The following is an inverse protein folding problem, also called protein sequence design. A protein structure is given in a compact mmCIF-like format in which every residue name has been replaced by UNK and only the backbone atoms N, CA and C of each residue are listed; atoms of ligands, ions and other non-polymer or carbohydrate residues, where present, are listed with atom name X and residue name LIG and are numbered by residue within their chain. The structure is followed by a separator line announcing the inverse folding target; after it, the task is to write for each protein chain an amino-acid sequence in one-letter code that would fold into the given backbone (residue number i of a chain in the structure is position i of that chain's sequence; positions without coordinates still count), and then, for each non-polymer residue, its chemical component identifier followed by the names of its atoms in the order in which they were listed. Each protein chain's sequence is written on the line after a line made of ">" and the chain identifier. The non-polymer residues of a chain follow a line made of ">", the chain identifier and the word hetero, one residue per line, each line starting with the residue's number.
data_IF_831518440270
#
_entry.id   IF_831518440270
#
_cell.length_a   1.000
_cell.length_b   1.000
_cell.length_c   1.000
_cell.angle_alpha   90.00
_cell.angle_beta   90.00
_cell.angle_gamma   90.00
#
_symmetry.space_group_name_H-M   'P 1'
#
loop_
_entity.id
_entity.type
_entity.pdbx_description
1 polymer ?
#
# COMPACT_ATOMS: atom_id res chain seq x y z
N UNK A 1 -80.93 16.57 14.23
CA UNK A 1 -79.43 17.11 14.00
C UNK A 1 -79.16 16.28 12.86
N UNK A 2 -78.12 17.15 11.91
CA UNK A 2 -77.95 17.11 10.53
C UNK A 2 -76.37 16.14 10.77
N UNK A 3 -76.24 15.50 9.45
CA UNK A 3 -75.72 14.54 9.28
C UNK A 3 -73.86 14.58 9.37
N UNK A 4 -73.77 13.46 9.58
CA UNK A 4 -71.66 13.43 9.68
C UNK A 4 -71.52 13.32 8.17
N UNK A 5 -70.46 14.78 7.67
CA UNK A 5 -69.57 14.79 6.44
C UNK A 5 -68.54 13.78 6.42
N UNK A 6 -69.17 12.72 5.22
CA UNK A 6 -67.99 11.59 5.39
C UNK A 6 -66.96 11.97 4.88
N UNK A 7 -65.23 11.32 5.26
CA UNK A 7 -63.77 11.41 4.82
C UNK A 7 -64.22 10.95 3.02
N UNK A 8 -63.05 12.09 2.62
CA UNK A 8 -62.63 12.23 1.49
C UNK A 8 -62.83 11.24 0.15
N UNK A 9 -63.79 12.06 -0.61
CA UNK A 9 -64.15 11.16 -1.87
C UNK A 9 -63.93 11.80 -2.73
N UNK A 10 -62.88 12.87 -3.31
CA UNK A 10 -63.02 13.48 -4.34
C UNK A 10 -60.94 14.02 -4.77
N UNK A 11 -60.52 13.30 -4.68
CA UNK A 11 -58.85 13.68 -5.08
C UNK A 11 -58.56 13.47 -6.84
N UNK A 12 -60.07 13.03 -7.24
CA UNK A 12 -59.72 12.79 -9.04
C UNK A 12 -60.48 13.63 -9.65
N UNK A 13 -60.48 15.27 -9.33
CA UNK A 13 -61.06 15.89 -10.15
C UNK A 13 -60.38 17.53 -9.93
N UNK A 14 -59.42 17.82 -9.39
CA UNK A 14 -58.34 18.40 -9.82
C UNK A 14 -57.45 19.24 -11.08
N UNK A 15 -57.64 18.49 -12.13
CA UNK A 15 -57.27 19.00 -13.98
C UNK A 15 -57.09 20.67 -13.50
N UNK A 16 -56.02 20.99 -13.42
CA UNK A 16 -56.13 22.45 -13.71
C UNK A 16 -56.06 23.27 -12.61
N UNK A 17 -55.77 22.85 -11.24
CA UNK A 17 -55.78 23.93 -9.81
C UNK A 17 -53.99 23.96 -9.62
N UNK A 18 -53.28 24.84 -9.54
CA UNK A 18 -52.02 24.64 -9.10
C UNK A 18 -51.86 25.08 -7.68
N UNK A 19 -51.87 23.99 -6.80
CA UNK A 19 -51.86 23.76 -4.98
C UNK A 19 -51.15 25.10 -4.66
N UNK A 20 -51.17 26.53 -4.92
CA UNK A 20 -50.29 27.58 -4.55
C UNK A 20 -50.12 27.58 -2.66
N UNK A 21 -51.08 27.00 -2.20
CA UNK A 21 -50.68 27.60 -0.73
C UNK A 21 -50.88 26.37 -0.09
N UNK A 22 -50.31 25.24 -0.20
CA UNK A 22 -50.20 24.34 0.82
C UNK A 22 -48.43 24.26 1.31
N UNK A 23 -48.15 24.40 2.97
CA UNK A 23 -47.18 24.58 3.03
C UNK A 23 -46.51 22.96 3.13
N UNK A 24 -47.04 21.92 2.96
CA UNK A 24 -46.77 20.16 2.98
C UNK A 24 -47.41 19.83 2.52
N UNK A 25 -47.76 18.69 1.78
CA UNK A 25 -48.55 17.51 1.34
C UNK A 25 -47.93 15.69 1.60
N UNK A 26 -48.48 15.35 2.65
CA UNK A 26 -48.01 14.34 3.03
C UNK A 26 -48.85 13.20 2.88
N UNK A 27 -48.20 12.05 2.04
CA UNK A 27 -48.79 11.00 1.26
C UNK A 27 -48.52 9.71 2.07
N UNK A 28 -49.46 8.93 3.13
CA UNK A 28 -48.98 7.69 3.88
C UNK A 28 -49.36 6.67 2.95
N UNK A 29 -48.90 5.74 2.34
CA UNK A 29 -49.02 4.39 1.76
C UNK A 29 -49.82 3.43 2.79
N UNK A 30 -49.96 2.32 2.93
CA UNK A 30 -51.04 1.22 3.04
C UNK A 30 -50.00 0.48 4.07
N UNK A 31 -48.61 0.31 3.58
CA UNK A 31 -48.02 0.15 4.47
C UNK A 31 -47.14 1.20 6.15
N UNK A 32 -47.75 2.31 5.95
CA UNK A 32 -47.65 2.87 6.83
C UNK A 32 -46.96 3.89 6.44
N UNK A 33 -46.24 4.09 5.44
CA UNK A 33 -45.03 4.85 5.35
C UNK A 33 -45.15 5.98 4.73
N UNK A 34 -44.60 7.57 5.52
CA UNK A 34 -45.24 8.47 5.06
C UNK A 34 -44.21 9.25 3.65
N UNK A 35 -44.50 9.94 2.75
CA UNK A 35 -43.94 11.01 1.62
C UNK A 35 -44.81 12.59 2.23
N UNK A 36 -43.43 13.26 2.72
CA UNK A 36 -43.72 14.59 3.21
C UNK A 36 -43.15 15.31 2.08
N UNK A 37 -43.93 15.94 0.83
CA UNK A 37 -43.62 17.06 -0.06
C UNK A 37 -43.98 18.50 0.02
N UNK A 38 -42.85 19.18 0.90
CA UNK A 38 -42.78 20.82 1.28
C UNK A 38 -42.51 21.65 0.15
N UNK A 39 -43.39 22.94 -0.05
CA UNK A 39 -43.03 23.91 -1.46
C UNK A 39 -41.87 24.09 -1.77
N UNK A 40 -40.88 23.63 -1.25
CA UNK A 40 -39.28 23.96 -1.90
C UNK A 40 -37.90 22.94 -1.28
N UNK A 41 -38.38 21.49 -1.79
CA UNK A 41 -37.11 20.82 -2.23
C UNK A 41 -37.67 19.35 -3.15
N UNK A 42 -37.55 19.31 -4.45
CA UNK A 42 -37.33 18.42 -5.22
C UNK A 42 -37.72 16.46 -4.25
N UNK A 43 -38.09 16.08 -4.92
CA UNK A 43 -38.02 14.63 -4.21
C UNK A 43 -37.06 13.78 -4.30
N UNK A 44 -36.34 14.41 -3.53
CA UNK A 44 -35.10 13.43 -2.79
C UNK A 44 -35.38 12.36 -1.88
N UNK A 45 -35.29 11.47 -2.68
CA UNK A 45 -35.31 9.77 -1.73
C UNK A 45 -34.69 10.53 -0.22
N UNK A 46 -35.21 10.92 0.56
CA UNK A 46 -34.41 11.16 1.97
C UNK A 46 -34.81 10.43 2.89
N UNK A 47 -34.96 9.34 2.53
CA UNK A 47 -34.45 7.90 3.69
C UNK A 47 -33.41 7.54 3.06
N UNK A 48 -32.82 7.66 3.98
CA UNK A 48 -30.69 7.35 3.57
C UNK A 48 -29.97 7.89 2.54
N UNK A 49 -29.48 9.45 2.41
CA UNK A 49 -28.79 9.82 2.25
C UNK A 49 -27.41 9.75 3.05
N UNK A 50 -26.36 9.10 3.68
CA UNK A 50 -25.19 9.22 3.85
C UNK A 50 -24.64 8.55 3.37
N UNK A 51 -25.52 8.01 2.11
CA UNK A 51 -24.51 7.43 1.11
C UNK A 51 -24.29 7.39 -0.20
N UNK A 52 -25.10 8.74 -0.69
CA UNK A 52 -24.97 9.02 -1.66
C UNK A 52 -24.47 10.80 -2.33
N UNK A 53 -23.84 11.26 -2.73
CA UNK A 53 -22.71 12.31 -3.29
C UNK A 53 -24.12 13.18 -4.10
N UNK A 54 -24.28 14.79 -3.86
CA UNK A 54 -25.21 15.61 -4.27
C UNK A 54 -25.05 15.67 -5.88
N UNK A 55 -26.00 15.31 -6.36
CA UNK A 55 -26.77 15.55 -8.01
C UNK A 55 -25.29 16.22 -9.12
N UNK A 56 -25.11 17.82 -8.76
CA UNK A 56 -25.07 18.67 -9.34
C UNK A 56 -23.29 19.22 -8.68
N UNK A 57 -22.39 18.37 -7.84
CA UNK A 57 -21.45 18.14 -7.57
C UNK A 57 -20.93 17.62 -7.01
N UNK A 58 -20.79 15.64 -7.16
CA UNK A 58 -20.98 14.93 -6.34
C UNK A 58 -19.54 14.68 -5.30
N UNK A 59 -19.62 15.34 -4.12
CA UNK A 59 -18.15 15.22 -3.40
C UNK A 59 -18.78 14.67 -2.30
N UNK A 60 -18.35 13.40 -2.08
CA UNK A 60 -18.41 13.01 -0.45
C UNK A 60 -17.45 14.30 0.23
N UNK A 61 -18.19 14.90 1.42
CA UNK A 61 -17.93 15.78 2.09
C UNK A 61 -17.25 14.83 3.48
N UNK A 62 -17.59 13.96 3.50
CA UNK A 62 -17.38 12.68 4.83
C UNK A 62 -16.29 11.58 4.25
N UNK A 63 -15.63 11.16 5.22
CA UNK A 63 -14.69 9.72 4.80
C UNK A 63 -15.94 8.69 4.78
N UNK A 64 -15.83 8.17 2.87
CA UNK A 64 -16.71 6.76 2.67
C UNK A 64 -16.09 6.14 3.37
N UNK A 65 -16.54 5.93 4.97
CA UNK A 65 -15.98 4.80 5.60
C UNK A 65 -16.94 3.25 5.24
N UNK A 66 -17.10 2.76 4.17
CA UNK A 66 -16.60 1.83 3.48
C UNK A 66 -15.55 1.11 3.86
N UNK A 67 -15.34 -0.22 4.34
CA UNK A 67 -14.13 -0.67 4.93
C UNK A 67 -12.75 -1.19 3.70
N UNK A 68 -13.07 -0.41 2.61
CA UNK A 68 -12.14 -0.56 1.78
C UNK A 68 -11.31 0.36 1.34
N UNK A 69 -11.72 1.24 1.22
CA UNK A 69 -11.65 2.87 0.72
C UNK A 69 -11.43 3.97 0.95
N UNK A 70 -10.53 4.36 2.14
CA UNK A 70 -10.67 5.67 2.81
C UNK A 70 -9.73 6.44 2.44
N UNK A 71 -10.63 7.58 1.77
CA UNK A 71 -10.24 8.58 1.40
C UNK A 71 -10.44 10.12 2.06
N UNK A 72 -9.38 10.65 2.82
CA UNK A 72 -9.46 11.49 3.87
C UNK A 72 -8.11 12.46 3.33
N UNK A 73 -9.08 13.57 2.85
CA UNK A 73 -8.22 14.81 2.49
C UNK A 73 -7.21 14.50 0.79
N UNK A 74 -8.07 13.93 0.18
CA UNK A 74 -7.88 13.30 -0.84
C UNK A 74 -6.70 12.11 -1.56
N UNK A 75 -6.50 11.94 0.01
CA UNK A 75 -5.21 10.80 -0.04
C UNK A 75 -6.02 9.30 0.11
N UNK A 76 -5.24 7.98 -0.81
CA UNK A 76 -5.79 6.72 -0.35
C UNK A 76 -5.02 5.99 0.68
N UNK A 77 -5.58 5.93 2.12
CA UNK A 77 -5.41 5.14 2.97
C UNK A 77 -5.31 4.01 2.74
N UNK A 78 -4.35 2.92 3.30
CA UNK A 78 -4.32 1.47 3.59
C UNK A 78 -4.43 1.21 4.82
N UNK A 79 -4.97 -0.49 5.01
CA UNK A 79 -4.98 -0.74 6.64
C UNK A 79 -3.18 -0.90 6.82
N UNK A 80 -2.85 -0.63 7.80
CA UNK A 80 -1.62 -1.00 8.74
C UNK A 80 -1.39 -2.69 8.53
N UNK A 81 -2.29 -3.74 8.77
CA UNK A 81 -2.53 -4.78 8.16
C UNK A 81 -2.72 -5.35 6.94
N UNK A 82 -1.99 -5.43 6.04
CA UNK A 82 -2.02 -5.80 4.77
C UNK A 82 -3.38 -6.67 4.63
N UNK A 83 -4.36 -6.17 3.09
CA UNK A 83 -5.21 -6.55 2.74
C UNK A 83 -5.27 -7.50 2.03
N UNK A 84 -4.27 -8.80 1.58
CA UNK A 84 -3.72 -9.36 0.41
C UNK A 84 -5.11 -9.63 -0.44
N UNK A 85 -4.47 -9.16 -1.24
CA UNK A 85 -5.18 -9.50 -2.47
C UNK A 85 -4.40 -10.74 -3.41
N UNK A 86 -5.32 -11.83 -4.31
CA UNK A 86 -4.53 -12.48 -5.27
C UNK A 86 -5.14 -12.12 -6.43
N UNK A 87 -5.27 -11.24 -6.86
CA UNK A 87 -6.31 -10.59 -8.22
C UNK A 87 -4.88 -9.63 -8.72
N UNK A 88 -4.63 -9.58 -9.96
CA UNK A 88 -3.44 -9.20 -10.50
C UNK A 88 -3.88 -7.45 -10.69
N UNK A 89 -5.10 -7.62 -10.74
CA UNK A 89 -5.67 -5.83 -11.02
C UNK A 89 -5.72 -5.33 -10.01
N UNK A 90 -5.66 -5.69 -8.53
CA UNK A 90 -5.74 -5.07 -7.37
C UNK A 90 -4.36 -4.20 -6.93
N UNK A 91 -4.27 -3.21 -6.22
CA UNK A 91 -3.58 -2.76 -5.48
C UNK A 91 -3.82 -2.95 -4.21
N UNK A 92 -3.18 -3.98 -3.49
CA UNK A 92 -3.77 -4.22 -1.85
C UNK A 92 -2.90 -3.26 -1.31
N UNK A 93 -1.77 -2.67 -0.96
CA UNK A 93 -0.96 -2.35 -0.02
C UNK A 93 0.02 -1.40 -0.33
N UNK A 94 0.05 -0.61 0.56
CA UNK A 94 1.40 0.34 1.16
C UNK A 94 1.74 1.13 2.24
N UNK A 95 3.09 0.68 2.30
CA UNK A 95 4.01 0.63 3.37
C UNK A 95 5.40 1.05 3.31
N UNK A 96 5.42 2.44 4.11
CA UNK A 96 7.08 2.87 4.66
C UNK A 96 7.55 2.58 5.85
N UNK A 97 8.79 1.87 5.98
CA UNK A 97 9.56 1.57 7.26
C UNK A 97 10.95 1.51 6.73
N UNK A 98 11.06 0.88 7.95
CA UNK A 98 12.51 0.80 7.81
C UNK A 98 13.07 -0.78 8.23
N UNK A 99 13.86 -1.43 7.84
CA UNK A 99 14.10 -2.57 8.47
C UNK A 99 15.89 -2.28 9.01
N UNK A 100 16.04 -3.26 9.94
CA UNK A 100 17.78 -3.70 10.55
C UNK A 100 18.44 -4.39 9.19
N UNK A 101 19.32 -3.89 8.69
CA UNK A 101 20.26 -4.64 7.83
C UNK A 101 21.24 -5.75 8.48
N UNK A 102 21.17 -6.78 8.27
CA UNK A 102 22.22 -7.85 7.98
C UNK A 102 23.26 -8.28 6.75
N UNK A 103 24.53 -8.60 7.87
CA UNK A 103 25.22 -9.10 6.73
C UNK A 103 25.47 -10.51 7.06
N UNK A 104 25.48 -11.42 6.21
CA UNK A 104 26.21 -13.26 6.96
C UNK A 104 26.96 -13.95 5.26
N UNK A 105 27.30 -14.77 5.47
CA UNK A 105 28.45 -15.37 4.85
C UNK A 105 27.98 -16.50 4.61
N UNK A 106 27.78 -16.68 3.10
CA UNK A 106 26.98 -17.70 2.53
C UNK A 106 27.57 -19.47 2.73
N UNK A 107 28.85 -19.30 3.35
CA UNK A 107 30.19 -20.39 3.33
C UNK A 107 30.62 -20.62 4.76
N UNK A 108 30.81 -19.41 5.33
CA UNK A 108 31.68 -19.75 7.23
C UNK A 108 32.50 -18.19 7.38
N UNK A 109 32.55 -17.91 8.65
CA UNK A 109 32.94 -16.56 9.00
C UNK A 109 31.89 -15.67 9.62
N UNK A 110 31.88 -14.53 9.67
CA UNK A 110 30.94 -13.58 10.13
C UNK A 110 31.74 -12.38 9.65
N UNK A 111 30.57 -11.34 9.35
CA UNK A 111 30.81 -9.91 9.28
C UNK A 111 29.46 -9.54 10.43
N UNK A 112 30.01 -8.51 10.91
CA UNK A 112 28.69 -7.58 11.49
C UNK A 112 28.99 -6.12 11.06
N UNK A 113 27.12 -5.55 11.29
CA UNK A 113 27.58 -4.05 10.62
C UNK A 113 27.67 -3.18 11.91
N UNK A 114 28.21 -1.94 11.79
CA UNK A 114 27.80 -0.32 12.43
C UNK A 114 26.45 -0.78 13.21
N UNK A 115 25.89 -0.53 13.82
CA UNK A 115 24.56 -0.40 14.16
C UNK A 115 24.31 0.86 14.55
N UNK A 116 24.80 2.13 14.06
CA UNK A 116 24.51 3.20 13.94
C UNK A 116 24.32 3.72 12.18
N UNK A 117 24.61 2.41 11.37
CA UNK A 117 25.18 2.31 10.38
C UNK A 117 23.97 0.87 9.75
N UNK A 118 23.17 0.36 10.25
CA UNK A 118 22.97 -1.16 9.80
C UNK A 118 21.13 -0.78 9.38
N UNK A 119 20.62 0.45 9.61
CA UNK A 119 19.19 0.75 8.77
C UNK A 119 19.24 0.96 7.56
N UNK A 120 18.10 0.09 7.17
CA UNK A 120 17.56 0.41 5.39
C UNK A 120 16.10 0.81 5.69
N UNK A 121 15.89 1.27 3.81
CA UNK A 121 14.88 2.04 3.99
C UNK A 121 13.77 1.31 2.84
N UNK A 122 12.31 0.95 3.03
CA UNK A 122 11.91 0.55 1.69
C UNK A 122 10.86 1.26 1.84
N UNK A 123 9.98 1.26 0.39
CA UNK A 123 8.49 1.48 0.08
C UNK A 123 8.04 0.26 -0.95
N UNK A 124 7.18 -0.48 0.01
CA UNK A 124 6.55 -1.23 -0.42
C UNK A 124 5.24 -0.67 -1.58
N UNK A 125 4.75 -0.83 -2.53
CA UNK A 125 3.54 -0.55 -3.42
C UNK A 125 2.86 -2.10 -3.98
N UNK A 126 1.67 -2.98 -3.18
CA UNK A 126 1.50 -4.28 -3.64
C UNK A 126 2.37 -4.78 -3.64
N UNK A 127 2.67 -5.58 -4.43
CA UNK A 127 3.77 -7.07 -4.79
C UNK A 127 5.18 -6.40 -4.84
N UNK A 128 5.79 -4.77 -5.08
CA UNK A 128 6.96 -4.40 -5.81
C UNK A 128 7.43 -4.07 -3.83
N UNK A 129 8.36 -3.98 -3.93
CA UNK A 129 9.54 -3.33 -2.75
C UNK A 129 10.73 -2.99 -3.18
N UNK A 130 10.48 -1.50 -2.92
CA UNK A 130 11.94 -0.17 -3.48
C UNK A 130 12.47 -0.09 -2.14
N UNK A 131 13.73 -0.62 -2.47
CA UNK A 131 14.81 -0.71 -1.22
C UNK A 131 16.30 0.36 -1.59
N UNK A 132 16.53 1.01 -0.49
CA UNK A 132 17.92 1.57 -0.21
C UNK A 132 18.47 1.52 1.11
N UNK A 133 19.76 1.93 1.46
CA UNK A 133 20.29 2.19 2.51
C UNK A 133 21.83 2.67 2.53
N UNK A 134 22.60 2.67 3.14
CA UNK A 134 23.91 2.27 3.38
C UNK A 134 24.23 1.95 4.56
N UNK A 135 25.57 1.01 4.58
CA UNK A 135 25.58 0.20 5.67
C UNK A 135 27.47 0.41 5.86
N UNK A 136 27.97 0.15 7.21
CA UNK A 136 29.18 -0.09 7.35
C UNK A 136 29.84 -0.72 8.24
N UNK A 137 30.32 -1.70 7.99
CA UNK A 137 31.08 -3.05 8.44
C UNK A 137 32.00 -2.40 9.93
N UNK A 138 31.54 -3.50 10.86
CA UNK A 138 31.92 -3.19 12.13
C UNK A 138 33.15 -4.34 12.56
N UNK A 139 32.89 -5.33 12.28
CA UNK A 139 33.85 -6.40 12.03
C UNK A 139 33.61 -7.75 10.94
N UNK A 140 34.87 -8.01 11.09
CA UNK A 140 34.89 -9.64 10.15
C UNK A 140 35.66 -10.48 10.65
N UNK A 141 35.47 -11.82 10.69
CA UNK A 141 35.97 -13.00 11.20
C UNK A 141 35.85 -14.34 10.12
N UNK A 142 36.89 -14.43 9.43
CA UNK A 142 37.28 -14.82 8.17
C UNK A 142 36.13 -15.54 7.12
N UNK A 143 35.66 -14.14 6.76
CA UNK A 143 34.21 -14.39 5.51
C UNK A 143 34.33 -14.93 4.77
N UNK A 144 33.71 -16.16 4.14
CA UNK A 144 33.92 -16.71 3.47
C UNK A 144 32.58 -16.91 1.72
N UNK A 145 32.36 -17.29 1.09
CA UNK A 145 31.66 -17.05 0.12
C UNK A 145 30.56 -15.91 -0.44
N UNK A 146 29.78 -15.97 -0.74
CA UNK A 146 28.86 -15.12 -1.04
C UNK A 146 28.44 -14.15 -0.03
N UNK A 147 28.17 -13.16 -0.27
CA UNK A 147 27.68 -12.41 1.13
C UNK A 147 26.73 -12.36 0.94
N UNK A 148 25.85 -12.48 1.98
CA UNK A 148 23.92 -11.95 1.87
C UNK A 148 23.80 -11.08 3.06
N UNK A 149 22.63 -10.07 2.13
CA UNK A 149 22.30 -9.16 2.72
C UNK A 149 20.61 -9.46 3.05
N UNK A 150 20.24 -8.48 4.50
CA UNK A 150 18.53 -9.10 4.31
C UNK A 150 17.70 -8.18 3.54
N UNK A 151 16.52 -8.80 3.32
CA UNK A 151 15.72 -7.83 2.65
C UNK A 151 14.41 -7.82 3.94
N UNK A 152 13.74 -6.91 3.42
CA UNK A 152 12.20 -6.39 4.66
C UNK A 152 11.28 -7.60 4.47
N UNK A 153 11.00 -8.18 3.25
CA UNK A 153 10.26 -9.63 2.92
C UNK A 153 10.84 -10.32 2.23
N UNK A 154 10.42 -11.25 2.16
CA UNK A 154 10.81 -12.60 1.24
C UNK A 154 10.56 -12.36 -0.25
N UNK A 155 11.25 -12.74 -1.40
CA UNK A 155 10.56 -12.13 -2.43
C UNK A 155 9.93 -14.04 -3.29
N UNK A 156 9.33 -12.89 -4.17
CA UNK A 156 8.83 -14.62 -4.80
C UNK A 156 9.53 -15.70 -5.25
N UNK A 157 8.44 -16.79 -5.19
CA UNK A 157 8.98 -18.05 -5.87
C UNK A 157 8.87 -18.41 -7.13
N UNK A 158 8.26 -17.44 -7.94
CA UNK A 158 8.08 -17.39 -9.22
C UNK A 158 9.62 -17.77 -10.17
N UNK A 159 9.80 -18.86 -11.05
CA UNK A 159 11.02 -18.65 -11.62
C UNK A 159 11.32 -17.66 -12.19
N UNK A 160 13.23 -16.88 -11.94
CA UNK A 160 13.47 -16.03 -12.56
C UNK A 160 12.83 -14.71 -12.69
N UNK A 161 12.05 -14.49 -11.26
CA UNK A 161 11.92 -13.50 -10.46
C UNK A 161 12.87 -12.53 -9.99
N UNK A 162 14.43 -12.51 -10.11
CA UNK A 162 15.16 -11.86 -9.37
C UNK A 162 15.12 -10.21 -9.85
N UNK A 163 15.27 -9.42 -8.88
CA UNK A 163 15.71 -8.36 -8.80
C UNK A 163 17.07 -7.74 -8.71
N UNK A 164 17.28 -7.01 -9.58
CA UNK A 164 18.98 -6.54 -9.42
C UNK A 164 18.91 -5.14 -8.77
N UNK A 165 19.97 -5.01 -8.00
CA UNK A 165 20.53 -4.12 -7.50
C UNK A 165 21.16 -3.69 -7.44
N UNK A 166 21.75 -2.09 -8.05
CA UNK A 166 22.96 -1.18 -8.03
C UNK A 166 23.57 -1.34 -6.28
N UNK A 167 24.56 -1.44 -6.32
CA UNK A 167 25.50 -1.55 -5.36
C UNK A 167 26.98 -1.03 -5.82
N UNK A 168 27.41 -0.48 -4.64
CA UNK A 168 28.82 0.03 -4.69
C UNK A 168 29.47 0.22 -3.20
N UNK A 169 31.03 0.01 -2.93
CA UNK A 169 31.58 -0.05 -1.64
C UNK A 169 32.99 0.57 -1.80
N UNK A 170 33.09 0.93 -0.50
CA UNK A 170 34.33 1.61 -0.52
C UNK A 170 35.20 0.94 0.92
N UNK A 171 36.33 0.90 0.87
CA UNK A 171 37.17 0.61 2.16
C UNK A 171 37.09 -0.86 2.16
N UNK A 172 36.87 -1.81 0.85
CA UNK A 172 36.85 -3.45 1.07
C UNK A 172 38.59 -3.67 0.98
N UNK A 173 38.88 -4.97 0.94
CA UNK A 173 39.95 -5.49 0.67
C UNK A 173 40.65 -5.24 -0.41
N UNK A 174 42.10 -4.61 -0.47
CA UNK A 174 43.21 -4.63 -1.47
C UNK A 174 43.13 -5.13 -2.83
N UNK A 175 42.15 -6.43 -1.97
CA UNK A 175 42.57 -7.14 -3.09
C UNK A 175 40.71 -7.53 -4.04
N UNK A 176 39.71 -6.55 -3.62
CA UNK A 176 38.60 -6.19 -4.14
C UNK A 176 38.67 -5.44 -5.53
N UNK A 177 39.28 -5.85 -6.57
CA UNK A 177 40.38 -5.12 -7.91
C UNK A 177 38.79 -5.13 -8.91
N UNK A 178 37.68 -5.78 -8.27
CA UNK A 178 36.70 -6.07 -9.59
C UNK A 178 35.22 -5.35 -9.20
N UNK A 179 34.09 -6.03 -10.14
CA UNK A 179 32.84 -5.32 -10.15
C UNK A 179 32.37 -5.30 -9.15
N UNK A 180 31.31 -5.22 -8.51
CA UNK A 180 30.40 -5.67 -7.56
C UNK A 180 28.95 -6.01 -8.30
N UNK A 181 28.75 -7.04 -7.92
CA UNK A 181 27.25 -7.23 -8.27
C UNK A 181 26.16 -7.31 -7.02
N UNK A 182 24.77 -7.37 -7.28
CA UNK A 182 23.47 -7.79 -6.15
C UNK A 182 22.41 -7.97 -6.58
N UNK A 183 21.47 -9.30 -6.44
CA UNK A 183 20.55 -9.57 -7.03
C UNK A 183 19.62 -10.00 -6.13
N UNK A 184 18.77 -9.97 -5.73
CA UNK A 184 17.76 -10.81 -5.03
C UNK A 184 17.88 -12.35 -5.38
N UNK A 185 17.38 -13.62 -4.57
CA UNK A 185 16.96 -15.27 -4.66
C UNK A 185 15.24 -15.01 -5.09
N UNK A 186 15.22 -16.50 -5.37
CA UNK A 186 13.53 -16.39 -5.38
C UNK A 186 13.28 -17.15 -4.40
N UNK A 187 11.86 -16.75 -3.51
CA UNK A 187 11.77 -17.67 -2.17
C UNK A 187 12.77 -17.03 -1.17
N UNK A 188 13.79 -15.74 -1.34
CA UNK A 188 14.30 -15.57 -0.11
C UNK A 188 14.19 -14.37 0.76
N UNK A 189 14.44 -14.14 1.85
CA UNK A 189 14.71 -13.03 2.44
C UNK A 189 16.06 -12.01 2.37
N UNK A 190 16.92 -12.93 1.36
CA UNK A 190 18.19 -12.17 1.19
C UNK A 190 18.52 -11.91 0.13
N UNK A 191 19.63 -10.67 -0.29
CA UNK A 191 20.35 -10.39 -1.32
C UNK A 191 21.40 -11.01 -1.76
N UNK A 192 22.12 -11.37 -2.63
CA UNK A 192 23.16 -11.64 -3.39
C UNK A 192 24.21 -10.78 -3.46
N UNK A 193 25.58 -10.11 -2.40
CA UNK A 193 25.82 -9.62 -2.96
C UNK A 193 27.34 -10.29 -3.26
N UNK A 194 27.88 -10.11 -5.02
CA UNK A 194 29.25 -10.47 -5.56
C UNK A 194 29.89 -9.37 -5.73
N UNK A 195 31.11 -10.60 -6.64
CA UNK A 195 31.71 -9.66 -7.68
C UNK A 195 31.79 -10.25 -8.76
N UNK A 196 32.30 -9.58 -9.42
CA UNK A 196 32.14 -9.87 -11.09
C UNK A 196 33.78 -9.85 -11.92
N UNK A 197 34.40 -10.86 -12.12
CA UNK A 197 35.80 -10.76 -12.97
C UNK A 197 35.58 -11.97 -13.43
N UNK A 198 36.97 -11.67 -14.99
CA UNK A 198 37.15 -12.56 -15.56
C UNK A 198 35.92 -13.54 -16.47
N UNK A 199 34.82 -12.58 -16.30
CA UNK A 199 33.66 -13.63 -17.30
C UNK A 199 33.05 -14.00 -16.15
N UNK A 200 33.07 -14.19 -14.31
CA UNK A 200 32.20 -15.06 -13.93
C UNK A 200 31.77 -14.38 -12.57
N UNK A 201 30.89 -14.80 -11.89
CA UNK A 201 30.33 -14.49 -10.79
C UNK A 201 30.84 -15.00 -9.69
N UNK A 202 31.50 -14.05 -8.61
CA UNK A 202 31.79 -15.41 -7.36
C UNK A 202 31.55 -14.62 -6.14
N UNK A 203 32.09 -15.43 -5.04
CA UNK A 203 31.54 -14.51 -3.35
C UNK A 203 31.93 -13.36 -3.12
N UNK A 204 31.78 -12.41 -2.84
CA UNK A 204 31.86 -11.14 -2.33
C UNK A 204 32.63 -11.30 -0.73
N UNK A 205 32.15 -12.21 0.22
CA UNK A 205 32.85 -12.20 1.45
C UNK A 205 34.21 -11.64 1.85
N UNK A 206 34.67 -12.59 1.18
CA UNK A 206 36.52 -12.52 1.13
C UNK A 206 37.18 -11.04 1.22
N UNK A 207 36.07 -10.32 0.43
CA UNK A 207 36.82 -8.71 0.19
C UNK A 207 36.47 -7.45 1.10
N UNK A 208 35.69 -8.52 2.70
CA UNK A 208 34.89 -7.51 3.24
C UNK A 208 35.81 -7.38 4.50
N UNK A 209 35.91 -5.88 5.23
CA UNK A 209 36.54 -5.46 6.01
C UNK A 209 35.95 -4.57 7.16
N UNK A 210 36.52 -4.37 8.14
CA UNK A 210 36.40 -3.83 8.87
C UNK A 210 36.38 -2.19 8.20
N UNK A 211 35.19 -1.23 8.59
CA UNK A 211 34.89 0.15 7.99
C UNK A 211 34.92 0.10 6.44
N UNK A 212 34.49 -1.09 6.12
CA UNK A 212 33.84 -1.06 4.58
C UNK A 212 32.78 -0.66 4.25
N UNK A 213 32.33 0.43 3.37
CA UNK A 213 31.38 1.14 3.43
C UNK A 213 30.70 0.60 2.21
N UNK A 214 29.39 0.44 2.65
CA UNK A 214 28.25 -0.29 1.02
C UNK A 214 27.17 0.16 1.06
N UNK A 215 26.56 0.95 -0.23
CA UNK A 215 25.67 1.68 -0.20
C UNK A 215 24.87 0.87 -1.36
N UNK A 216 23.30 0.68 -0.92
CA UNK A 216 22.69 -0.27 -2.27
C UNK A 216 21.32 0.60 -2.53
N UNK A 217 20.79 0.57 -3.94
CA UNK A 217 19.50 0.76 -4.27
C UNK A 217 18.73 -0.73 -4.92
N UNK A 218 17.38 -0.36 -4.91
CA UNK A 218 16.55 -1.49 -6.16
C UNK A 218 15.33 -1.74 -5.93
N UNK A 219 14.51 -2.51 -6.42
CA UNK A 219 13.15 -3.14 -6.57
C UNK A 219 13.53 -4.53 -6.92
N UNK A 220 12.12 -5.56 -5.72
CA UNK A 220 12.23 -7.36 -6.06
C UNK A 220 10.74 -7.18 -5.90
N UNK A 221 10.22 -8.04 -6.44
CA UNK A 221 8.95 -8.98 -6.40
C UNK A 221 8.76 -9.91 -5.03
N UNK A 222 8.07 -9.27 -4.40
CA UNK A 222 7.19 -10.09 -3.07
C UNK A 222 6.16 -11.67 -3.69
#
# INVERSE_FOLDING_TARGET
>A
MPAQIGYFDTLKSVAGKVFTYLASITLTGTDGKTITVTQDTSLDEAVAMSDKAPKASPAFTTKITTPIIDLTGGQIAFPAAQAASADANTLDDYEEETWTLTLTCGTSGTVTLNASYNTGYYTKIGNRVFIHGIMIVASVSSPVGTLLMSLPFTSNSVANCQGALAVSANGLESTAVTQLMANTSTNSNVAYLKKFAAGVSSGLSPEIKAGAEISFCGSYII
#
